data_IF_698544930295
#
_entry.id   IF_698544930295
#
_cell.length_a   1.000
_cell.length_b   1.000
_cell.length_c   1.000
_cell.angle_alpha   90.00
_cell.angle_beta   90.00
_cell.angle_gamma   90.00
#
_symmetry.space_group_name_H-M   'P 1'
#
loop_
_entity.id
_entity.type
_entity.pdbx_description
1 polymer ?
#
# COMPACT_ATOMS: atom_id res chain seq x y z
N UNK A 1 0.66 14.26 23.47
CA UNK A 1 1.39 14.61 24.25
C UNK A 1 2.67 13.23 23.84
N UNK A 2 3.60 13.65 23.57
CA UNK A 2 4.79 13.08 22.95
C UNK A 2 5.99 12.46 23.81
N UNK A 3 5.62 13.53 24.82
CA UNK A 3 6.97 13.19 25.57
C UNK A 3 7.23 12.11 26.63
N UNK A 4 6.22 11.34 26.59
CA UNK A 4 6.18 9.82 27.50
C UNK A 4 5.69 8.94 25.78
N UNK A 5 6.62 8.85 24.82
CA UNK A 5 6.55 7.91 24.01
C UNK A 5 7.28 6.55 24.72
N UNK A 6 6.92 5.65 24.59
CA UNK A 6 7.37 4.29 24.89
C UNK A 6 8.94 3.46 24.20
N UNK A 7 9.62 3.17 24.42
CA UNK A 7 10.71 2.65 24.12
C UNK A 7 10.44 1.91 22.85
N UNK A 8 9.75 1.36 22.36
CA UNK A 8 9.28 0.47 21.60
C UNK A 8 8.72 1.58 20.46
N UNK A 9 8.71 2.65 20.12
CA UNK A 9 7.86 3.77 19.78
C UNK A 9 8.86 4.44 18.87
N UNK A 10 8.99 5.28 18.01
CA UNK A 10 9.90 6.04 16.99
C UNK A 10 9.39 6.66 16.40
N UNK A 11 9.41 8.19 16.50
CA UNK A 11 8.43 9.29 15.66
C UNK A 11 8.97 9.94 14.71
N UNK A 12 9.22 9.76 13.45
CA UNK A 12 9.24 11.08 12.27
C UNK A 12 9.15 11.62 12.10
N UNK A 13 9.33 12.93 12.15
CA UNK A 13 8.88 14.36 11.78
C UNK A 13 8.30 14.40 10.59
N UNK A 14 7.18 14.61 9.71
CA UNK A 14 7.19 14.78 8.15
C UNK A 14 6.20 16.47 8.67
N UNK A 15 7.33 16.83 7.56
CA UNK A 15 6.44 18.30 7.02
C UNK A 15 5.02 17.79 5.95
N UNK A 16 4.38 19.28 6.42
CA UNK A 16 2.60 18.74 5.94
C UNK A 16 3.02 18.94 4.69
N UNK A 17 2.23 18.04 3.87
CA UNK A 17 2.42 18.31 2.30
C UNK A 17 0.73 17.79 1.82
N UNK A 18 0.52 19.36 1.20
CA UNK A 18 -0.70 18.69 0.69
C UNK A 18 -1.26 17.72 -0.02
N UNK A 19 -2.63 17.33 -0.33
CA UNK A 19 -3.14 16.35 -1.46
C UNK A 19 -2.84 16.91 -2.82
N UNK A 20 -2.47 15.62 -3.48
CA UNK A 20 -2.34 14.48 -3.03
C UNK A 20 -1.08 13.55 -2.97
N UNK A 21 -0.20 15.01 -2.35
CA UNK A 21 1.25 14.88 -2.19
C UNK A 21 1.75 13.54 -0.84
N UNK A 22 0.72 13.43 0.12
CA UNK A 22 1.28 13.19 0.79
C UNK A 22 0.93 11.88 1.01
N UNK A 23 0.01 11.26 -0.25
CA UNK A 23 0.19 9.48 -0.12
C UNK A 23 0.85 9.00 -1.33
N UNK A 24 1.04 10.28 -2.10
CA UNK A 24 2.16 9.80 -3.52
C UNK A 24 3.18 9.99 -3.04
N UNK A 25 3.80 10.46 -2.15
CA UNK A 25 5.24 10.40 -1.76
C UNK A 25 5.33 9.84 -0.14
N UNK A 26 4.18 9.03 0.08
CA UNK A 26 4.44 7.80 1.15
C UNK A 26 5.39 6.69 1.16
N UNK A 27 5.89 6.54 0.24
CA UNK A 27 7.20 5.69 -0.03
C UNK A 27 8.40 6.34 -0.09
N UNK A 28 8.72 7.60 -0.03
CA UNK A 28 9.52 8.17 0.39
C UNK A 28 9.92 8.42 1.79
N UNK A 29 8.32 8.48 2.14
CA UNK A 29 8.33 9.18 3.82
C UNK A 29 8.82 7.91 4.46
N UNK A 30 7.99 6.94 4.13
CA UNK A 30 8.86 5.59 4.65
C UNK A 30 10.03 5.56 4.97
N UNK A 31 10.92 5.51 3.56
CA UNK A 31 12.17 5.48 3.25
C UNK A 31 13.20 6.55 4.65
N UNK A 32 12.47 7.47 4.90
CA UNK A 32 12.96 8.45 6.16
C UNK A 32 13.93 7.18 7.64
N UNK A 33 12.98 6.08 7.43
CA UNK A 33 12.78 5.26 8.81
C UNK A 33 14.20 4.05 8.33
N UNK A 34 14.07 4.15 7.26
CA UNK A 34 15.33 2.63 6.73
C UNK A 34 15.86 2.00 7.66
N UNK A 35 16.81 3.05 8.44
CA UNK A 35 17.74 2.31 9.11
C UNK A 35 17.12 1.60 10.47
N UNK A 36 16.05 1.94 10.69
CA UNK A 36 15.07 1.14 11.81
C UNK A 36 14.54 0.03 11.25
N UNK A 37 13.75 -0.20 9.80
CA UNK A 37 13.29 -0.87 8.79
C UNK A 37 14.43 -2.13 8.32
N UNK A 38 15.75 -1.99 8.29
CA UNK A 38 16.57 -2.49 7.98
C UNK A 38 16.90 -3.56 9.14
N UNK A 39 16.89 -3.07 10.29
CA UNK A 39 16.83 -4.27 11.55
C UNK A 39 16.08 -5.35 12.18
N UNK A 40 14.39 -4.87 11.06
CA UNK A 40 14.09 -5.86 11.43
C UNK A 40 13.36 -6.83 10.33
N UNK A 41 12.78 -7.75 10.99
CA UNK A 41 12.57 -9.19 9.82
C UNK A 41 11.35 -8.87 8.89
N UNK A 42 10.52 -8.19 9.28
CA UNK A 42 9.01 -8.11 8.86
C UNK A 42 8.74 -6.46 9.05
N UNK A 43 8.25 -5.69 8.07
CA UNK A 43 7.25 -4.64 7.97
C UNK A 43 5.73 -4.73 7.52
N UNK A 44 5.32 -3.79 8.36
CA UNK A 44 3.90 -4.07 8.24
C UNK A 44 3.52 -2.40 8.38
N UNK A 45 3.00 -1.84 6.68
CA UNK A 45 2.32 -0.95 6.82
C UNK A 45 0.61 -0.59 7.30
N UNK A 46 0.53 0.71 8.19
CA UNK A 46 -0.87 0.79 8.10
C UNK A 46 -0.88 1.96 8.59
N UNK A 47 -2.23 2.59 8.16
CA UNK A 47 -3.55 3.89 8.31
C UNK A 47 -3.34 4.08 9.49
N UNK A 48 -2.82 5.36 9.98
CA UNK A 48 -3.05 5.76 11.27
C UNK A 48 -4.49 5.70 12.25
N UNK A 49 -5.53 5.75 11.36
CA UNK A 49 -7.08 5.99 11.53
C UNK A 49 -7.57 4.15 11.50
N UNK A 50 -6.46 3.19 11.31
CA UNK A 50 -6.59 1.77 11.59
C UNK A 50 -7.09 1.83 12.96
N UNK A 51 -7.82 0.75 13.64
CA UNK A 51 -8.42 0.39 14.71
C UNK A 51 -8.64 -0.72 14.55
N UNK A 52 -7.68 -2.14 15.50
CA UNK A 52 -6.99 -3.59 15.53
C UNK A 52 -8.82 -3.69 16.39
N UNK A 53 -9.69 -4.58 16.18
CA UNK A 53 -11.12 -4.96 16.47
C UNK A 53 -10.81 -6.53 17.47
N UNK A 54 -9.70 -7.42 17.33
CA UNK A 54 -9.26 -8.44 17.25
C UNK A 54 -7.82 -8.64 16.89
N UNK A 55 -7.88 -9.86 18.04
CA UNK A 55 -5.85 -10.28 17.80
C UNK A 55 -5.88 -11.37 16.58
N UNK A 56 -4.70 -10.82 16.11
CA UNK A 56 -4.37 -11.67 14.83
C UNK A 56 -2.98 -12.16 15.27
N UNK A 57 -3.02 -13.89 15.35
CA UNK A 57 -2.16 -14.58 15.52
C UNK A 57 -0.43 -14.91 14.72
N UNK A 58 0.11 -14.89 15.11
CA UNK A 58 1.57 -15.30 14.43
C UNK A 58 1.23 -16.11 12.98
N UNK A 59 0.50 -16.89 13.57
CA UNK A 59 0.65 -17.81 12.64
C UNK A 59 -0.24 -18.10 11.48
N UNK A 60 -1.29 -17.06 12.07
CA UNK A 60 -2.60 -16.73 10.82
C UNK A 60 -1.75 -15.67 10.20
N UNK A 61 -0.91 -14.15 10.64
CA UNK A 61 -0.12 -13.22 9.93
C UNK A 61 0.88 -13.99 8.95
N UNK A 62 1.82 -14.80 9.52
CA UNK A 62 3.29 -14.95 9.09
C UNK A 62 3.32 -16.02 8.25
N UNK A 63 2.54 -15.78 6.86
CA UNK A 63 2.91 -16.92 5.79
C UNK A 63 3.84 -17.39 5.01
N UNK A 64 3.95 -18.03 4.07
CA UNK A 64 5.14 -18.37 3.02
C UNK A 64 5.13 -17.74 2.54
N UNK A 65 4.56 -17.04 1.73
CA UNK A 65 4.67 -15.33 0.78
C UNK A 65 5.46 -14.35 1.58
N UNK A 66 6.64 -13.82 0.28
CA UNK A 66 7.20 -13.01 1.12
C UNK A 66 6.66 -11.19 1.29
N UNK A 67 5.49 -10.86 0.54
CA UNK A 67 5.02 -9.88 0.39
C UNK A 67 3.39 -9.96 0.61
N UNK A 68 2.41 -9.46 1.58
CA UNK A 68 0.80 -9.50 1.92
C UNK A 68 0.34 -8.16 1.43
N UNK A 69 -0.53 -8.17 0.75
CA UNK A 69 -1.72 -6.82 1.08
C UNK A 69 -3.34 -7.58 1.42
N UNK A 70 -4.50 -6.63 1.39
CA UNK A 70 -5.65 -6.76 1.58
C UNK A 70 -6.42 -6.22 1.20
N UNK A 71 -7.61 -7.05 0.34
CA UNK A 71 -8.70 -6.98 -0.84
C UNK A 71 -9.63 -5.72 -0.47
N UNK A 72 -9.44 -5.13 -1.17
CA UNK A 72 -10.17 -4.11 -1.00
C UNK A 72 -11.56 -4.36 -0.93
N UNK A 73 -12.63 -3.97 0.18
CA UNK A 73 -13.88 -4.55 0.37
C UNK A 73 -14.64 -3.76 -1.10
N UNK A 74 -14.47 -2.65 -2.03
CA UNK A 74 -15.32 -2.69 -2.74
C UNK A 74 -15.75 -3.64 -3.93
N UNK A 75 -14.86 -4.28 -4.33
CA UNK A 75 -15.55 -5.67 -4.82
C UNK A 75 -16.36 -6.65 -4.28
N UNK A 76 -16.71 -6.90 -2.68
CA UNK A 76 -17.94 -7.54 -2.29
C UNK A 76 -18.92 -6.73 -1.86
N UNK A 77 -18.56 -5.11 -1.94
CA UNK A 77 -20.02 -4.51 -1.60
C UNK A 77 -20.83 -4.01 -2.65
N UNK A 78 -20.79 -4.72 -3.77
CA UNK A 78 -21.44 -4.48 -5.12
C UNK A 78 -22.03 -2.91 -5.19
N UNK A 79 -21.06 -1.85 -4.68
CA UNK A 79 -21.15 -0.56 -4.68
C UNK A 79 -20.92 -0.67 -6.69
N UNK A 80 -21.61 0.46 -6.78
CA UNK A 80 -21.77 1.06 -8.28
C UNK A 80 -20.96 1.19 -8.62
N UNK A 81 -19.96 0.96 -9.42
CA UNK A 81 -18.52 1.26 -10.01
C UNK A 81 -19.06 2.67 -10.71
N UNK A 82 -18.57 3.99 -10.44
CA UNK A 82 -18.87 4.74 -11.17
C UNK A 82 -16.93 5.38 -11.23
N UNK A 83 -16.34 6.25 -12.32
CA UNK A 83 -15.63 6.76 -12.54
C UNK A 83 -14.06 7.09 -11.49
N UNK A 84 -14.97 7.32 -10.37
CA UNK A 84 -13.96 8.04 -9.38
C UNK A 84 -14.19 6.73 -8.27
N UNK A 85 -14.70 5.54 -8.09
CA UNK A 85 -14.14 4.44 -7.58
C UNK A 85 -13.23 4.20 -6.84
N UNK A 86 -13.40 4.22 -5.37
CA UNK A 86 -12.38 3.32 -4.87
C UNK A 86 -12.09 2.07 -5.40
N UNK A 87 -10.55 1.19 -5.70
CA UNK A 87 -10.86 0.46 -6.13
C UNK A 87 -9.97 -0.11 -7.79
N UNK A 88 -10.91 1.07 -8.42
CA UNK A 88 -10.59 1.11 -9.54
C UNK A 88 -9.07 1.40 -10.44
N UNK A 89 -8.63 0.42 -11.15
CA UNK A 89 -7.52 0.16 -11.85
C UNK A 89 -7.33 1.37 -12.76
N UNK A 90 -5.98 1.79 -12.90
CA UNK A 90 -5.29 2.74 -13.21
C UNK A 90 -5.23 2.73 -15.07
N UNK A 91 -6.53 3.53 -15.59
CA UNK A 91 -6.45 3.28 -17.10
C UNK A 91 -5.24 4.44 -18.18
N UNK A 92 -4.56 4.96 -17.42
CA UNK A 92 -3.88 6.02 -17.73
C UNK A 92 -2.61 5.49 -18.48
N UNK A 93 -2.77 5.31 -19.98
CA UNK A 93 -1.43 4.73 -20.51
C UNK A 93 -0.25 5.38 -20.00
N UNK A 94 0.07 6.59 -20.02
CA UNK A 94 0.89 7.48 -19.59
C UNK A 94 1.80 7.11 -17.71
N UNK A 95 0.80 6.16 -16.99
CA UNK A 95 1.41 6.70 -15.80
C UNK A 95 1.68 5.10 -15.64
N UNK A 96 3.07 4.64 -14.85
CA UNK A 96 3.46 3.65 -14.42
C UNK A 96 2.87 2.68 -13.30
N UNK A 97 1.75 3.38 -13.13
CA UNK A 97 0.30 2.43 -12.22
C UNK A 97 -0.81 1.34 -13.50
N UNK A 98 -0.20 2.25 -14.70
CA UNK A 98 -1.19 1.46 -16.06
C UNK A 98 -1.69 0.36 -15.94
N UNK A 99 -2.88 -0.33 -15.85
CA UNK A 99 -3.09 -1.74 -15.96
C UNK A 99 -3.85 -2.26 -17.01
N UNK A 100 -3.93 -2.78 -18.17
CA UNK A 100 -4.56 -2.96 -19.05
C UNK A 100 -5.56 -4.30 -19.10
N UNK A 101 -6.86 -3.97 -18.00
CA UNK A 101 -7.76 -4.77 -17.39
C UNK A 101 -8.33 -5.78 -18.32
N UNK A 102 -8.03 -5.76 -19.91
CA UNK A 102 -8.80 -6.28 -20.74
C UNK A 102 -7.66 -7.46 -21.20
N UNK A 103 -6.54 -7.31 -21.11
CA UNK A 103 -5.12 -8.54 -21.43
C UNK A 103 -4.67 -8.71 -20.10
N UNK A 104 -4.80 -8.32 -19.16
CA UNK A 104 -4.10 -9.03 -17.95
C UNK A 104 -5.21 -9.20 -16.93
N UNK A 105 -6.63 -9.07 -17.07
CA UNK A 105 -7.90 -9.38 -16.25
C UNK A 105 -7.18 -9.66 -14.86
N UNK A 106 -6.69 -8.80 -14.43
CA UNK A 106 -6.65 -8.43 -12.69
C UNK A 106 -7.78 -9.25 -11.93
N UNK A 107 -7.54 -10.22 -11.08
CA UNK A 107 -9.01 -10.87 -10.11
C UNK A 107 -8.40 -10.12 -8.69
N UNK A 108 -7.87 -9.48 -8.24
CA UNK A 108 -7.63 -8.86 -6.96
C UNK A 108 -7.03 -7.22 -7.07
N UNK A 109 -8.01 -6.50 -6.57
CA UNK A 109 -7.34 -5.15 -5.90
C UNK A 109 -7.08 -5.07 -4.64
N UNK A 110 -5.87 -4.74 -4.07
CA UNK A 110 -5.64 -3.88 -2.42
C UNK A 110 -5.84 -2.90 -2.25
N UNK A 111 -6.33 -2.76 -1.00
CA UNK A 111 -6.19 -1.34 -0.22
C UNK A 111 -4.77 -0.69 -0.10
N UNK A 112 -4.60 0.50 0.00
CA UNK A 112 -3.62 1.09 0.35
C UNK A 112 -3.06 1.20 1.28
N UNK A 113 -3.82 0.78 2.55
CA UNK A 113 -4.06 1.39 3.70
C UNK A 113 -3.42 0.11 4.23
N UNK A 114 -3.20 -0.96 4.12
CA UNK A 114 -2.99 -2.37 5.02
C UNK A 114 -2.07 -3.00 4.28
N UNK A 115 -0.57 -3.12 3.93
CA UNK A 115 0.45 -4.46 3.00
C UNK A 115 1.38 -4.37 3.73
N UNK A 116 2.61 -5.22 3.53
CA UNK A 116 3.57 -5.74 4.05
C UNK A 116 4.29 -6.70 3.86
N UNK A 117 5.29 -7.12 4.56
CA UNK A 117 6.18 -8.31 4.25
C UNK A 117 7.50 -8.55 4.92
N UNK A 118 8.43 -9.25 4.27
CA UNK A 118 9.82 -9.66 4.88
C UNK A 118 10.39 -8.80 4.03
N UNK A 119 11.29 -7.92 5.31
CA UNK A 119 11.93 -6.65 4.87
C UNK A 119 12.32 -6.36 3.29
N UNK A 120 13.56 -7.74 3.31
CA UNK A 120 14.12 -7.34 2.05
C UNK A 120 13.25 -7.27 1.10
N UNK A 121 12.06 -8.12 0.45
CA UNK A 121 10.73 -7.34 -0.68
C UNK A 121 10.35 -6.45 -0.09
N UNK A 122 9.64 -6.01 0.46
CA UNK A 122 9.14 -4.61 0.84
C UNK A 122 9.92 -3.61 0.96
N UNK A 123 11.58 -3.46 1.54
CA UNK A 123 11.94 -2.44 0.90
C UNK A 123 12.08 -2.25 -0.72
N UNK A 124 12.63 -3.56 -1.26
CA UNK A 124 12.50 -3.81 -2.64
C UNK A 124 11.57 -2.96 -3.47
N UNK A 125 9.81 -3.09 -2.90
CA UNK A 125 9.19 -2.65 -3.41
C UNK A 125 8.87 -1.55 -2.96
N UNK A 126 9.13 -0.77 -1.73
CA UNK A 126 8.89 0.35 -1.67
C UNK A 126 10.06 1.18 -2.52
N UNK A 127 11.39 0.61 -2.84
CA UNK A 127 12.30 1.36 -3.32
C UNK A 127 11.39 1.88 -5.36
N UNK A 128 11.47 0.71 -5.49
CA UNK A 128 10.81 0.48 -7.24
C UNK A 128 9.90 1.58 -7.15
N UNK A 129 8.31 1.60 -5.88
CA UNK A 129 6.92 2.93 -5.59
C UNK A 129 7.57 3.91 -5.44
N UNK A 130 9.03 4.29 -4.98
CA UNK A 130 9.15 5.51 -5.00
C UNK A 130 9.72 6.15 -6.24
N UNK A 131 10.58 5.14 -6.87
CA UNK A 131 11.04 5.72 -7.94
C UNK A 131 9.53 5.78 -9.47
N UNK A 132 8.94 5.03 -9.41
CA UNK A 132 7.67 4.98 -10.20
C UNK A 132 7.07 6.51 -10.01
N UNK A 133 6.53 6.39 -9.31
CA UNK A 133 5.82 7.54 -8.42
C UNK A 133 6.66 8.82 -9.09
N UNK A 134 8.10 9.09 -8.71
CA UNK A 134 8.63 10.28 -8.82
C UNK A 134 8.86 10.74 -10.30
N UNK A 135 8.78 8.82 -11.50
CA UNK A 135 8.97 9.00 -12.62
C UNK A 135 7.68 9.74 -13.74
N UNK A 136 6.50 9.44 -13.08
CA UNK A 136 4.94 9.90 -13.31
C UNK A 136 4.92 11.25 -12.94
N UNK A 137 5.47 12.06 -11.46
CA UNK A 137 5.07 13.38 -11.41
C UNK A 137 5.84 14.27 -12.41
N UNK A 138 7.35 13.43 -12.57
CA UNK A 138 8.43 14.53 -13.65
C UNK A 138 7.90 14.85 -14.96
N UNK A 139 6.89 14.15 -15.17
CA UNK A 139 5.57 13.95 -16.78
C UNK A 139 4.42 14.44 -16.42
N UNK A 140 4.35 15.41 -15.27
CA UNK A 140 3.00 15.76 -14.71
C UNK A 140 1.76 14.50 -14.35
N UNK A 141 2.04 13.06 -14.65
CA UNK A 141 1.30 12.08 -14.43
C UNK A 141 1.26 11.94 -12.84
N UNK A 142 -0.13 11.78 -12.84
CA UNK A 142 -0.79 11.36 -11.33
C UNK A 142 -1.72 10.55 -11.36
N UNK A 143 -1.09 9.35 -10.85
CA UNK A 143 -1.78 8.12 -10.82
C UNK A 143 -3.46 7.96 -10.20
N UNK A 144 -4.01 7.38 -10.47
CA UNK A 144 -5.92 7.63 -10.35
C UNK A 144 -6.04 7.65 -8.63
N UNK A 145 -5.61 6.65 -7.83
CA UNK A 145 -5.86 6.35 -6.79
C UNK A 145 -4.05 6.32 -5.92
N UNK A 146 -3.84 7.12 -6.96
CA UNK A 146 -1.94 7.51 -6.10
C UNK A 146 -1.13 6.81 -5.85
N UNK A 147 -1.00 6.40 -4.41
CA UNK A 147 0.02 5.16 -3.51
C UNK A 147 -0.34 3.90 -4.01
N UNK A 148 -1.87 3.69 -3.81
CA UNK A 148 -2.65 2.91 -4.13
C UNK A 148 -2.58 1.82 -5.49
N UNK A 149 -2.88 2.34 -6.59
CA UNK A 149 -2.42 2.44 -8.38
C UNK A 149 -1.43 1.37 -8.32
N UNK A 150 -0.34 2.52 -8.02
CA UNK A 150 1.01 2.09 -7.89
C UNK A 150 1.88 0.66 -7.19
N UNK A 151 0.60 0.37 -5.97
CA UNK A 151 0.96 -0.96 -5.65
C UNK A 151 -0.01 -1.94 -6.08
N UNK A 152 -0.81 -1.88 -6.53
CA UNK A 152 -1.75 -2.22 -6.99
C UNK A 152 -1.00 -2.80 -8.37
N UNK A 153 -0.29 -2.21 -9.06
CA UNK A 153 0.67 -2.66 -10.61
C UNK A 153 1.62 -2.85 -9.82
N UNK A 154 2.20 -3.08 -9.06
CA UNK A 154 3.31 -3.65 -8.43
C UNK A 154 2.83 -5.24 -8.09
N UNK A 155 1.51 -5.30 -7.31
CA UNK A 155 1.53 -6.14 -6.42
C UNK A 155 0.31 -7.22 -8.16
N UNK A 156 0.29 -6.97 -8.86
CA UNK A 156 0.07 -7.67 -10.29
C UNK A 156 0.90 -8.46 -10.95
N UNK A 157 2.31 -6.99 -11.05
CA UNK A 157 3.30 -8.28 -11.58
C UNK A 157 4.31 -9.28 -10.47
N UNK A 158 3.95 -8.87 -9.21
CA UNK A 158 4.57 -10.22 -8.82
C UNK A 158 3.27 -10.78 -7.86
N UNK A 159 2.35 -11.20 -8.82
CA UNK A 159 1.86 -11.62 -7.70
C UNK A 159 1.69 -13.35 -6.99
N UNK A 160 2.98 -14.06 -7.93
CA UNK A 160 3.61 -15.12 -7.36
C UNK A 160 3.86 -15.05 -5.89
N UNK A 161 4.34 -13.89 -5.55
CA UNK A 161 5.33 -13.83 -3.93
C UNK A 161 4.02 -13.13 -3.34
N UNK A 162 2.95 -12.45 -3.65
CA UNK A 162 2.12 -11.87 -2.60
C UNK A 162 0.93 -13.01 -2.11
N UNK A 163 0.67 -12.70 -1.03
CA UNK A 163 -0.28 -13.11 0.21
C UNK A 163 -1.36 -12.18 -0.01
N UNK A 164 -2.58 -12.71 0.18
CA UNK A 164 -3.61 -11.92 -0.03
C UNK A 164 -4.46 -12.36 1.00
N UNK A 165 -4.63 -11.28 1.60
CA UNK A 165 -5.76 -11.27 2.90
C UNK A 165 -7.05 -10.77 2.66
N UNK A 166 -8.00 -11.02 3.38
CA UNK A 166 -9.56 -10.70 2.92
C UNK A 166 -9.60 -9.40 3.63
N UNK A 167 -10.97 -8.61 2.85
CA UNK A 167 -11.05 -7.22 3.32
C UNK A 167 -11.46 -7.42 5.05
N UNK A 168 -11.76 -8.63 5.87
CA UNK A 168 -11.97 -8.61 7.23
C UNK A 168 -10.72 -7.79 7.98
N UNK A 169 -9.26 -7.71 7.58
CA UNK A 169 -8.01 -7.06 7.93
C UNK A 169 -8.23 -5.55 7.68
N UNK A 170 -8.66 -5.17 7.25
CA UNK A 170 -9.24 -3.53 6.89
C UNK A 170 -10.32 -3.16 6.50
N UNK A 171 -11.45 -3.01 7.29
CA UNK A 171 -12.86 -3.30 6.61
C UNK A 171 -13.29 -2.13 7.12
N UNK A 172 -13.96 -0.62 5.99
CA UNK A 172 -14.73 0.49 6.64
C UNK A 172 -15.32 0.46 7.60
N UNK A 173 -15.89 1.11 8.47
CA UNK A 173 -16.78 1.27 9.30
C UNK A 173 -18.22 2.25 8.38
N UNK A 174 -19.03 1.29 8.29
CA UNK A 174 -20.27 2.01 7.39
C UNK A 174 -21.15 2.67 8.39
#
# INVERSE_FOLDING_TARGET
DLDETPDNIKVYHQEHLDWPFITLKRFEIINKARDVIDECDWLVFIDADALPVTTITEEEFFNDKPLFGVHHPCHFLKMKPHDQYPGAWDQNKNSLAYVDTVKEQPQVYYQGCFWGGQVPEVCAMIDELELRTNKDLKKDVVALWHDESHINRYFLDKSDIVHTFGSEYAYPEL
#
